data_IF_286298436268
#
_entry.id   IF_286298436268
#
_cell.length_a   1.000
_cell.length_b   1.000
_cell.length_c   1.000
_cell.angle_alpha   90.00
_cell.angle_beta   90.00
_cell.angle_gamma   90.00
#
_symmetry.space_group_name_H-M   'P 1'
#
loop_
_entity.id
_entity.type
_entity.pdbx_description
1 polymer ?
#
# COMPACT_ATOMS: atom_id res chain seq x y z
N UNK A 1 -8.13 16.53 10.72
CA UNK A 1 -9.43 15.92 10.89
C UNK A 1 -9.67 15.66 12.26
N UNK A 2 -10.65 15.83 12.95
CA UNK A 2 -11.27 15.40 14.35
C UNK A 2 -12.00 14.54 14.08
N UNK A 3 -11.09 13.55 14.59
CA UNK A 3 -12.39 11.80 14.71
C UNK A 3 -13.63 11.98 15.68
N UNK A 4 -14.73 11.68 15.23
CA UNK A 4 -15.84 11.18 15.81
C UNK A 4 -15.54 10.23 17.27
N UNK A 5 -16.06 10.74 18.36
CA UNK A 5 -16.27 9.70 19.43
C UNK A 5 -16.37 8.22 18.72
N UNK A 6 -15.59 7.54 19.58
CA UNK A 6 -15.36 6.45 19.38
C UNK A 6 -14.67 5.76 18.05
N UNK A 7 -14.39 6.93 17.05
CA UNK A 7 -13.36 6.49 16.04
C UNK A 7 -11.81 6.67 16.29
N UNK A 8 -11.01 5.68 15.69
CA UNK A 8 -9.45 5.97 15.83
C UNK A 8 -9.12 6.55 14.50
N UNK A 9 -7.71 7.51 15.05
CA UNK A 9 -7.15 8.03 13.64
C UNK A 9 -5.92 7.78 13.84
N UNK A 10 -5.20 7.98 12.81
CA UNK A 10 -4.06 7.63 12.07
C UNK A 10 -3.24 7.64 13.50
N UNK A 11 -3.04 8.69 13.85
CA UNK A 11 -2.00 9.15 14.85
C UNK A 11 -2.33 8.91 16.41
N UNK A 12 -3.86 7.89 16.58
CA UNK A 12 -4.21 7.74 17.58
C UNK A 12 -3.46 6.37 17.93
N UNK A 13 -2.80 6.11 17.09
CA UNK A 13 -2.42 4.31 17.13
C UNK A 13 -0.68 4.49 16.50
N UNK A 14 -0.47 5.82 16.21
CA UNK A 14 1.23 6.13 16.25
C UNK A 14 1.14 5.98 14.15
N UNK A 15 0.22 6.22 13.57
CA UNK A 15 0.36 6.46 12.01
C UNK A 15 0.57 8.27 12.07
N UNK A 16 1.16 8.67 10.99
CA UNK A 16 0.56 9.82 10.38
C UNK A 16 -0.57 9.60 9.01
N UNK A 17 -0.60 8.54 8.28
CA UNK A 17 -1.78 8.70 7.63
C UNK A 17 -2.23 6.83 7.53
N UNK A 18 -3.09 6.75 6.84
CA UNK A 18 -3.31 5.39 6.18
C UNK A 18 -3.98 5.13 5.53
N UNK A 19 -4.51 4.44 4.75
CA UNK A 19 -5.64 4.05 3.64
C UNK A 19 -6.98 3.67 4.25
N UNK A 20 -7.25 3.27 5.36
CA UNK A 20 -8.04 3.32 5.72
C UNK A 20 -7.63 2.60 7.57
N UNK A 21 -9.09 2.97 8.40
CA UNK A 21 -8.61 1.95 9.65
C UNK A 21 -8.50 0.60 9.85
N UNK A 22 -7.39 -0.10 10.24
CA UNK A 22 -7.16 -1.20 9.79
C UNK A 22 -8.56 -2.60 10.69
N UNK A 23 -9.30 -1.58 11.73
CA UNK A 23 -10.15 -2.70 11.89
C UNK A 23 -11.88 -2.37 11.00
N UNK A 24 -11.35 -1.99 9.56
CA UNK A 24 -12.42 -2.02 8.29
C UNK A 24 -12.10 -3.02 7.64
N UNK A 25 -10.83 -3.72 7.68
CA UNK A 25 -10.35 -4.99 7.41
C UNK A 25 -11.25 -6.10 7.13
N UNK A 26 -11.56 -7.00 6.13
CA UNK A 26 -12.92 -7.33 6.15
C UNK A 26 -12.75 -8.48 5.10
N UNK A 27 -11.90 -8.96 4.47
CA UNK A 27 -11.85 -9.69 3.42
C UNK A 27 -11.58 -11.14 4.13
N UNK A 28 -12.45 -12.15 3.40
CA UNK A 28 -12.52 -13.35 3.85
C UNK A 28 -11.49 -14.09 3.23
N UNK A 29 -10.86 -13.71 2.27
CA UNK A 29 -9.71 -14.52 1.75
C UNK A 29 -8.81 -13.66 1.64
N UNK A 30 -6.96 -14.15 1.77
CA UNK A 30 -6.06 -13.67 1.74
C UNK A 30 -5.46 -13.09 0.53
N UNK A 31 -4.72 -11.66 0.68
CA UNK A 31 -4.79 -11.01 -0.43
C UNK A 31 -3.38 -11.56 -1.29
N UNK A 32 -3.10 -11.39 -2.04
CA UNK A 32 -1.59 -12.02 -2.70
C UNK A 32 -1.63 -11.04 -4.00
N UNK A 33 -0.17 -10.11 -3.81
CA UNK A 33 0.00 -9.69 -5.39
C UNK A 33 0.56 -10.27 -6.00
N UNK A 34 0.39 -9.99 -7.65
CA UNK A 34 0.73 -10.78 -8.91
C UNK A 34 2.13 -10.61 -9.03
N UNK A 35 2.70 -11.05 -9.00
CA UNK A 35 4.46 -11.07 -10.15
C UNK A 35 3.91 -9.66 -10.63
N UNK A 36 5.12 -8.92 -10.84
CA UNK A 36 5.83 -8.22 -11.67
C UNK A 36 4.60 -6.77 -11.63
N UNK A 37 3.33 -6.74 -11.04
CA UNK A 37 2.86 -5.65 -10.94
C UNK A 37 2.54 -4.81 -9.75
N UNK A 38 2.44 -3.54 -10.15
CA UNK A 38 2.83 -2.32 -9.17
C UNK A 38 1.32 -1.92 -8.70
N UNK A 39 0.92 -1.93 -7.66
CA UNK A 39 0.22 -1.81 -6.98
C UNK A 39 -0.17 -0.56 -6.41
N UNK A 40 -0.96 0.25 -6.09
CA UNK A 40 -1.19 1.55 -5.77
C UNK A 40 -1.95 1.71 -4.87
N UNK A 41 -1.97 2.26 -3.41
CA UNK A 41 -2.35 2.09 -2.13
C UNK A 41 -2.44 3.82 -1.53
N UNK A 42 -3.96 4.56 -1.90
CA UNK A 42 -3.76 5.46 -2.13
C UNK A 42 -3.64 6.00 0.06
N UNK A 43 -3.11 6.86 0.62
CA UNK A 43 -2.88 7.57 1.42
C UNK A 43 -3.29 8.81 1.88
N UNK A 44 -4.19 9.38 2.14
CA UNK A 44 -4.39 10.82 2.74
C UNK A 44 -3.42 11.19 3.74
N UNK A 45 -2.56 12.27 3.70
CA UNK A 45 -2.28 12.99 4.68
C UNK A 45 -2.75 14.36 5.52
N UNK A 46 -2.99 14.51 6.14
CA UNK A 46 -4.20 16.13 6.73
C UNK A 46 -2.79 17.33 7.32
N UNK A 47 -1.71 16.43 7.53
CA UNK A 47 -0.43 17.51 8.11
C UNK A 47 0.80 17.25 7.57
N UNK A 48 1.59 17.96 7.46
CA UNK A 48 3.14 18.09 7.56
C UNK A 48 3.71 17.08 8.09
N UNK A 49 4.47 16.15 7.61
CA UNK A 49 4.98 15.06 8.23
C UNK A 49 6.53 14.50 7.68
N UNK A 50 7.39 14.25 7.83
CA UNK A 50 8.65 13.66 7.75
C UNK A 50 8.66 12.25 7.75
N UNK A 51 7.98 11.05 6.49
CA UNK A 51 7.63 10.12 6.52
C UNK A 51 9.10 9.61 6.56
N UNK A 52 9.10 8.28 7.17
CA UNK A 52 10.32 7.47 7.54
C UNK A 52 10.07 5.96 7.25
N UNK A 53 8.74 5.43 7.32
CA UNK A 53 8.03 3.86 7.37
C UNK A 53 7.08 3.93 6.43
N UNK A 54 7.25 2.82 5.55
CA UNK A 54 5.71 2.67 5.24
C UNK A 54 5.43 1.08 5.91
N UNK A 55 4.38 0.97 6.63
CA UNK A 55 3.93 -0.08 7.13
C UNK A 55 2.37 -0.98 6.31
N UNK A 56 2.97 -2.27 6.38
CA UNK A 56 1.40 -3.39 6.28
C UNK A 56 1.29 -3.94 7.38
N UNK A 57 0.03 -4.66 7.43
CA UNK A 57 -0.47 -5.91 7.90
C UNK A 57 -0.58 -6.99 7.16
N UNK A 58 0.56 -8.24 8.00
CA UNK A 58 0.92 -9.02 7.14
C UNK A 58 0.02 -10.43 7.84
N UNK A 59 -1.37 -10.89 7.20
CA UNK A 59 -1.81 -11.55 8.33
C UNK A 59 -0.86 -13.33 8.27
N UNK A 60 -0.42 -13.07 7.15
CA UNK A 60 0.61 -14.47 6.91
C UNK A 60 1.56 -14.59 6.21
N UNK A 61 2.12 -15.23 5.87
CA UNK A 61 3.01 -15.39 4.45
C UNK A 61 3.14 -16.93 4.51
N UNK A 62 2.77 -17.11 3.38
CA UNK A 62 2.83 -18.37 2.46
C UNK A 62 4.10 -19.15 1.62
N UNK A 63 4.90 -20.15 2.13
CA UNK A 63 6.31 -20.46 1.27
C UNK A 63 7.64 -19.82 1.68
N UNK A 64 7.51 -18.75 1.90
CA UNK A 64 8.37 -17.99 2.78
C UNK A 64 9.41 -17.52 1.71
N UNK A 65 9.02 -17.14 0.55
CA UNK A 65 9.98 -17.15 -0.76
C UNK A 65 10.33 -16.17 -1.93
N UNK A 66 10.08 -14.52 -0.76
CA UNK A 66 10.03 -13.32 -1.53
C UNK A 66 11.20 -13.03 -2.42
N UNK A 67 11.47 -12.75 -3.81
CA UNK A 67 12.59 -12.58 -4.64
C UNK A 67 13.04 -10.45 -4.15
N UNK A 68 14.64 -10.50 -4.37
CA UNK A 68 15.12 -9.51 -4.02
C UNK A 68 14.54 -8.24 -4.55
N UNK A 69 13.75 -8.33 -6.02
CA UNK A 69 13.16 -7.49 -6.80
C UNK A 69 11.60 -7.23 -6.19
N UNK A 70 11.86 -7.24 -4.77
CA UNK A 70 10.32 -6.55 -4.32
C UNK A 70 10.37 -5.35 -3.29
N UNK A 71 9.91 -4.35 -3.15
CA UNK A 71 9.64 -3.09 -3.14
C UNK A 71 8.73 -2.53 -3.10
N UNK A 72 9.06 -1.68 -1.68
CA UNK A 72 7.56 -0.60 -1.22
C UNK A 72 7.85 0.78 -1.81
N UNK A 73 6.91 1.91 -1.76
CA UNK A 73 7.41 3.40 -2.08
C UNK A 73 6.22 4.04 -2.30
N UNK A 74 6.94 5.63 -1.98
CA UNK A 74 6.03 6.63 -1.43
C UNK A 74 5.67 7.37 -2.61
N UNK A 75 4.66 7.52 -3.68
CA UNK A 75 4.48 8.49 -4.58
C UNK A 75 3.72 9.72 -4.35
N UNK A 76 3.89 10.85 -4.74
CA UNK A 76 2.95 12.19 -4.81
C UNK A 76 1.69 11.71 -5.95
N UNK A 77 0.54 12.65 -5.52
CA UNK A 77 -0.41 12.42 -6.27
C UNK A 77 -0.40 12.52 -7.99
N UNK A 78 0.89 12.97 -8.19
CA UNK A 78 1.00 13.14 -9.67
C UNK A 78 1.92 12.00 -10.21
N UNK A 79 1.93 11.15 -9.32
CA UNK A 79 3.09 9.90 -9.46
C UNK A 79 4.48 9.72 -9.96
N UNK A 80 5.19 11.00 -8.90
CA UNK A 80 6.56 11.31 -9.10
C UNK A 80 6.92 10.31 -7.76
N UNK A 81 7.46 9.40 -7.68
CA UNK A 81 8.31 8.54 -6.30
C UNK A 81 8.79 9.69 -5.73
N UNK A 82 8.95 9.82 -4.97
CA UNK A 82 9.22 9.98 -3.21
C UNK A 82 10.17 9.97 -2.03
N UNK A 83 9.94 8.38 -2.22
CA UNK A 83 10.36 7.50 -0.88
C UNK A 83 10.35 6.01 -1.87
N UNK A 84 11.08 5.03 -1.25
CA UNK A 84 11.60 3.85 -1.99
C UNK A 84 12.45 2.54 -0.81
N UNK A 85 11.94 1.62 -0.10
CA UNK A 85 12.35 0.77 0.92
C UNK A 85 13.56 0.05 0.34
N UNK A 86 13.97 -0.32 1.30
CA UNK A 86 15.13 -1.72 0.42
C UNK A 86 14.23 -2.82 0.04
N UNK A 87 14.76 -3.94 -0.74
CA UNK A 87 14.08 -5.09 -1.36
C UNK A 87 13.40 -5.47 -0.07
N UNK A 88 11.95 -5.88 -0.29
CA UNK A 88 11.54 -6.62 0.77
C UNK A 88 11.44 -7.97 0.93
N UNK A 89 12.09 -8.82 0.85
CA UNK A 89 12.38 -9.95 1.17
C UNK A 89 13.24 -10.13 2.25
N UNK A 90 13.79 -9.13 2.72
CA UNK A 90 14.33 -9.33 4.22
C UNK A 90 12.81 -8.69 5.52
N UNK A 91 12.69 -7.86 5.05
CA UNK A 91 11.67 -7.06 5.33
C UNK A 91 10.10 -7.45 6.03
N UNK A 92 9.60 -8.03 5.14
CA UNK A 92 8.42 -9.51 5.03
C UNK A 92 8.72 -10.68 5.23
N UNK A 93 9.07 -11.08 7.17
CA UNK A 93 9.24 -12.47 7.43
C UNK A 93 8.36 -12.98 8.26
N UNK A 94 7.12 -12.19 8.09
CA UNK A 94 6.34 -12.34 8.93
C UNK A 94 5.15 -13.20 8.64
N UNK A 95 5.24 -14.78 9.40
CA UNK A 95 4.39 -15.96 9.36
C UNK A 95 3.29 -15.59 9.66
N UNK A 96 3.10 -14.61 10.71
CA UNK A 96 1.90 -14.26 11.43
C UNK A 96 1.13 -13.32 11.56
N UNK A 97 0.13 -12.90 11.95
CA UNK A 97 -0.42 -11.73 11.56
C UNK A 97 -0.04 -10.25 12.56
N UNK A 98 0.98 -9.45 11.93
CA UNK A 98 1.66 -8.27 12.49
C UNK A 98 1.53 -6.95 11.39
N UNK A 99 2.11 -6.01 11.99
CA UNK A 99 2.12 -4.95 11.58
C UNK A 99 3.76 -5.21 10.86
N UNK A 100 3.92 -5.02 9.70
CA UNK A 100 4.99 -4.72 9.44
C UNK A 100 5.59 -3.84 8.70
N UNK A 101 6.80 -3.14 9.40
CA UNK A 101 7.40 -1.48 9.50
C UNK A 101 9.06 -1.64 8.23
N UNK A 102 8.46 -1.15 6.83
CA UNK A 102 9.40 -1.03 5.89
C UNK A 102 9.90 0.16 5.80
N UNK A 103 11.12 0.31 6.09
CA UNK A 103 11.68 2.22 6.28
C UNK A 103 12.13 2.41 4.62
N UNK A 104 11.94 3.78 4.71
CA UNK A 104 12.53 4.46 3.43
C UNK A 104 13.97 4.51 3.67
N UNK A 105 14.55 4.45 2.29
CA UNK A 105 15.72 4.49 2.47
C UNK A 105 16.18 5.93 2.56
N UNK A 106 15.36 6.67 2.30
CA UNK A 106 15.91 8.13 2.69
C UNK A 106 14.11 9.24 3.01
N UNK A 107 14.60 9.66 4.08
CA UNK A 107 13.22 10.23 4.89
C UNK A 107 12.63 11.06 3.89
N UNK A 108 11.18 11.87 4.15
CA UNK A 108 10.67 12.31 2.96
C UNK A 108 9.88 13.14 3.61
N UNK A 109 9.59 14.86 3.61
CA UNK A 109 8.62 16.04 4.34
C UNK A 109 8.06 16.04 3.37
N UNK A 110 6.50 15.22 3.94
CA UNK A 110 5.80 14.83 2.64
C UNK A 110 4.49 16.22 3.45
N UNK A 111 4.39 17.15 2.53
CA UNK A 111 2.69 17.83 2.58
C UNK A 111 1.60 17.41 2.72
N UNK A 112 0.49 18.32 3.53
CA UNK A 112 -0.73 17.92 3.45
C UNK A 112 -0.98 16.79 1.88
N UNK A 113 -1.66 16.42 1.54
CA UNK A 113 -2.31 15.62 0.36
C UNK A 113 -2.61 14.15 0.08
N UNK A 114 -3.30 13.96 -0.97
CA UNK A 114 -3.01 12.40 -1.33
C UNK A 114 -1.35 12.08 -1.90
N UNK A 115 -1.17 10.76 -1.49
CA UNK A 115 0.15 10.21 -2.13
C UNK A 115 -0.44 8.44 -1.95
N UNK A 116 0.26 8.17 -2.72
CA UNK A 116 -0.25 6.67 -3.08
C UNK A 116 1.51 5.59 -2.08
N UNK A 117 1.31 4.78 -1.45
CA UNK A 117 2.11 3.46 -1.03
C UNK A 117 1.77 2.71 -1.95
N UNK A 118 3.10 2.47 -3.08
CA UNK A 118 3.44 1.59 -3.90
C UNK A 118 4.00 0.56 -3.44
N UNK A 119 3.37 -0.49 -4.52
CA UNK A 119 3.55 -1.85 -3.88
C UNK A 119 4.12 -2.71 -4.60
N UNK A 120 5.20 -3.47 -5.06
CA UNK A 120 5.80 -4.16 -6.50
C UNK A 120 6.31 -6.11 -5.10
N UNK A 121 5.67 -6.78 -5.63
CA UNK A 121 6.32 -8.41 -4.94
C UNK A 121 6.13 -8.97 -6.44
N UNK A 122 7.79 -9.59 -5.87
CA UNK A 122 7.72 -10.66 -6.72
C UNK A 122 8.50 -11.70 -6.17
N UNK A 123 8.09 -13.28 -6.45
CA UNK A 123 8.03 -14.45 -5.73
C UNK A 123 7.86 -15.48 -7.15
N UNK A 124 8.30 -16.49 -6.81
CA UNK A 124 8.27 -17.83 -7.63
C UNK A 124 6.60 -18.42 -7.65
N UNK A 125 5.68 -18.20 -7.39
CA UNK A 125 4.40 -18.22 -7.06
C UNK A 125 3.29 -17.34 -7.06
N UNK A 126 2.81 -16.75 -8.17
CA UNK A 126 2.03 -15.28 -7.51
C UNK A 126 0.10 -15.18 -7.03
N UNK A 127 0.13 -16.77 -7.38
CA UNK A 127 -1.38 -16.45 -7.57
C UNK A 127 -1.52 -17.46 -6.06
N UNK A 128 -0.85 -18.25 -5.03
CA UNK A 128 -1.20 -18.74 -3.77
C UNK A 128 0.16 -18.72 -2.73
N UNK A 129 1.07 -17.83 -3.22
CA UNK A 129 2.34 -18.26 -2.01
C UNK A 129 2.69 -16.55 -2.38
N UNK A 130 3.34 -16.11 -0.83
CA UNK A 130 3.88 -14.70 -0.30
C UNK A 130 3.08 -14.20 0.58
N UNK A 131 3.55 -12.94 1.16
CA UNK A 131 3.24 -12.41 1.89
C UNK A 131 1.38 -12.04 1.94
N UNK A 132 0.77 -12.29 2.38
CA UNK A 132 -0.53 -11.89 2.29
C UNK A 132 -0.51 -10.15 2.90
N UNK A 133 -1.52 -9.52 2.44
CA UNK A 133 -1.56 -8.19 2.76
C UNK A 133 -3.28 -8.00 3.81
N UNK A 134 -3.60 -7.61 4.49
CA UNK A 134 -4.50 -6.88 4.88
C UNK A 134 -5.28 -6.64 3.82
N UNK A 135 -6.86 -6.27 3.79
CA UNK A 135 -7.65 -5.34 2.76
C UNK A 135 -8.79 -5.55 3.30
N UNK A 136 -9.62 -4.14 2.55
CA UNK A 136 -10.87 -3.91 2.67
C UNK A 136 -11.74 -5.46 2.09
N UNK A 137 -12.98 -5.34 2.62
CA UNK A 137 -14.00 -6.42 1.77
C UNK A 137 -14.37 -5.48 0.15
N UNK A 138 -14.41 -6.43 -0.77
CA UNK A 138 -15.10 -6.15 -1.93
C UNK A 138 -16.36 -6.37 -2.70
N UNK A 139 -17.52 -6.22 -2.45
CA UNK A 139 -18.84 -6.14 -3.44
C UNK A 139 -18.44 -6.52 -5.20
N UNK A 140 -18.44 -7.35 -5.39
CA UNK A 140 -18.79 -6.87 -7.28
C UNK A 140 -17.24 -7.04 -7.90
N UNK A 141 -17.08 -6.84 -9.40
CA UNK A 141 -15.89 -6.54 -10.18
C UNK A 141 -14.94 -5.90 -9.94
N UNK A 142 -15.63 -4.11 -9.16
CA UNK A 142 -15.43 -2.93 -9.26
C UNK A 142 -15.63 -2.99 -7.90
N UNK A 143 -15.52 -2.62 -6.65
CA UNK A 143 -15.44 -2.37 -5.42
C UNK A 143 -15.63 -0.89 -4.89
N UNK A 144 -16.40 -0.49 -3.42
CA UNK A 144 -17.03 0.27 -2.94
C UNK A 144 -15.07 1.23 -3.01
N UNK A 145 -14.03 0.27 -2.21
CA UNK A 145 -12.94 1.45 -2.41
C UNK A 145 -12.65 1.85 -3.85
N UNK A 146 -13.27 1.68 -4.89
CA UNK A 146 -13.03 2.70 -6.17
C UNK A 146 -13.53 3.58 -5.99
N UNK A 147 -15.12 3.89 -5.30
CA UNK A 147 -15.83 4.87 -5.35
C UNK A 147 -15.12 6.39 -5.38
N UNK A 148 -16.03 6.75 -5.94
CA UNK A 148 -14.76 8.30 -6.26
C UNK A 148 -15.96 9.12 -7.67
N UNK A 149 -15.48 10.59 -7.33
CA UNK A 149 -16.27 11.44 -8.89
C UNK A 149 -14.67 11.40 -9.67
N UNK A 150 -15.64 11.27 -11.70
CA UNK A 150 -15.03 11.18 -12.39
C UNK A 150 -13.74 12.58 -12.01
N UNK A 151 -12.23 12.10 -12.50
CA UNK A 151 -11.51 12.59 -12.37
C UNK A 151 -10.65 12.44 -10.94
N UNK A 152 -11.11 12.25 -10.04
CA UNK A 152 -10.87 12.44 -8.56
C UNK A 152 -9.91 11.20 -8.40
N UNK A 153 -8.97 11.52 -7.46
CA UNK A 153 -7.85 11.10 -7.39
C UNK A 153 -8.23 9.03 -6.85
N UNK A 154 -7.27 8.22 -7.57
CA UNK A 154 -7.95 6.82 -7.28
C UNK A 154 -6.84 6.12 -6.13
N UNK A 155 -7.88 5.31 -5.25
CA UNK A 155 -7.47 5.65 -4.10
C UNK A 155 -7.26 4.30 -4.24
N UNK A 156 -7.40 2.88 -4.92
CA UNK A 156 -6.76 1.72 -4.97
C UNK A 156 -6.69 1.50 -6.37
N UNK A 157 -5.77 1.23 -6.68
CA UNK A 157 -5.38 1.02 -8.33
C UNK A 157 -4.21 -0.19 -8.64
N UNK A 158 -3.51 0.20 -9.80
CA UNK A 158 -2.31 -0.55 -10.63
C UNK A 158 -2.30 0.38 -11.74
N UNK A 159 -0.48 -0.24 -11.72
CA UNK A 159 -0.46 0.47 -13.32
C UNK A 159 -0.28 -0.89 -14.28
N UNK A 160 -0.91 -0.29 -15.15
CA UNK A 160 -0.59 -0.72 -16.56
C UNK A 160 -0.08 -1.97 -16.98
N UNK A 161 1.54 -1.19 -16.83
CA UNK A 161 2.80 -2.32 -16.68
C UNK A 161 3.02 -3.34 -15.75
N UNK A 162 3.31 -4.72 -16.44
CA UNK A 162 3.51 -5.81 -15.68
C UNK A 162 5.12 -6.04 -15.99
N UNK A 163 5.38 -7.40 -15.39
CA UNK A 163 7.11 -7.54 -15.38
C UNK A 163 8.11 -6.50 -14.64
N UNK A 164 7.36 -5.95 -13.82
CA UNK A 164 8.01 -4.77 -13.01
C UNK A 164 8.93 -5.55 -12.29
N UNK A 165 10.25 -5.40 -12.47
CA UNK A 165 11.46 -5.52 -10.84
C UNK A 165 11.67 -4.66 -10.40
N UNK A 166 11.09 -3.08 -10.35
CA UNK A 166 12.00 -2.39 -9.71
C UNK A 166 10.01 -1.04 -9.81
N UNK A 167 10.13 -0.18 -8.75
CA UNK A 167 8.96 0.71 -8.62
C UNK A 167 9.62 1.70 -9.55
N UNK A 168 8.69 2.48 -10.80
CA UNK A 168 9.24 3.41 -11.75
C UNK A 168 9.60 4.75 -10.88
N UNK A 169 10.21 5.57 -11.40
CA UNK A 169 10.62 6.70 -10.75
C UNK A 169 9.46 7.70 -10.92
N UNK A 170 8.33 7.64 -11.51
CA UNK A 170 7.92 8.35 -11.91
C UNK A 170 6.64 7.65 -13.23
N UNK A 171 5.27 7.82 -12.75
CA UNK A 171 4.23 7.53 -13.73
C UNK A 171 3.24 8.44 -13.92
N UNK A 172 2.19 8.51 -15.12
CA UNK A 172 1.01 9.25 -15.49
C UNK A 172 -0.34 8.61 -14.76
N UNK A 173 -0.72 9.36 -14.19
CA UNK A 173 -1.76 8.97 -13.16
C UNK A 173 -2.91 8.72 -14.39
N UNK A 174 -2.64 9.01 -15.49
CA UNK A 174 -3.64 8.31 -16.58
C UNK A 174 -3.30 6.90 -16.49
N UNK A 175 -2.57 5.99 -16.42
CA UNK A 175 -1.86 4.80 -16.55
C UNK A 175 -2.76 4.31 -15.67
N UNK A 176 -3.36 4.71 -14.56
CA UNK A 176 -3.54 3.98 -13.15
C UNK A 176 -4.76 3.17 -13.48
N UNK A 177 -5.23 2.09 -13.78
CA UNK A 177 -6.51 1.02 -13.42
C UNK A 177 -6.94 1.06 -12.17
N UNK A 178 -8.19 1.57 -11.78
CA UNK A 178 -8.57 1.50 -10.28
C UNK A 178 -8.54 -0.46 -10.30
N UNK A 179 -8.61 -0.43 -9.07
CA UNK A 179 -8.64 -2.10 -8.67
C UNK A 179 -9.26 -2.21 -7.84
N UNK A 180 -9.77 -3.79 -7.25
CA UNK A 180 -10.54 -4.16 -6.19
C UNK A 180 -9.45 -4.06 -4.67
N UNK A 181 -8.48 -4.24 -5.10
CA UNK A 181 -7.05 -4.44 -4.20
C UNK A 181 -6.89 -3.46 -2.93
N UNK A 182 -7.64 -3.25 -2.31
CA UNK A 182 -8.06 -2.12 -1.17
C UNK A 182 -6.83 -2.81 0.18
N UNK A 183 -5.34 -3.10 -0.51
CA UNK A 183 -4.73 -3.31 0.55
C UNK A 183 -4.65 -2.43 1.40
N UNK A 184 -4.12 -2.74 2.77
CA UNK A 184 -4.26 -1.59 3.82
C UNK A 184 -2.87 -1.01 3.73
N UNK A 185 -2.63 0.00 3.79
CA UNK A 185 -0.68 0.97 3.88
C UNK A 185 -1.31 1.56 4.93
N UNK A 186 -0.12 2.14 5.88
CA UNK A 186 0.04 3.40 6.43
C UNK A 186 1.60 3.74 6.34
N UNK A 187 1.52 5.63 6.74
CA UNK A 187 2.92 6.00 6.72
C UNK A 187 2.94 6.71 7.90
N UNK A 188 4.56 6.19 8.68
CA UNK A 188 4.87 6.72 9.93
C UNK A 188 6.09 7.53 9.38
N UNK A 189 6.60 8.23 11.12
CA UNK A 189 7.85 9.18 11.20
C UNK A 189 8.72 8.43 11.47
#
# INVERSE_FOLDING_TARGET
AVSSAGSWSPSAVGFAGWAFDPACGSATTAQYCINGWVYLIGVPLHAQTTVRNIAFYVPGYVGNTLGPASFAGLYTSAGARVGLTAPLNSLLSATEGKTVVCPLTTAYTAAPGNYWVALVVNGPNPSNSGPAFLRGSSVGQAPGGSARMPNAFIRHGRLNATGQTSLPASFNAANITADSNAIWAALAS
#
